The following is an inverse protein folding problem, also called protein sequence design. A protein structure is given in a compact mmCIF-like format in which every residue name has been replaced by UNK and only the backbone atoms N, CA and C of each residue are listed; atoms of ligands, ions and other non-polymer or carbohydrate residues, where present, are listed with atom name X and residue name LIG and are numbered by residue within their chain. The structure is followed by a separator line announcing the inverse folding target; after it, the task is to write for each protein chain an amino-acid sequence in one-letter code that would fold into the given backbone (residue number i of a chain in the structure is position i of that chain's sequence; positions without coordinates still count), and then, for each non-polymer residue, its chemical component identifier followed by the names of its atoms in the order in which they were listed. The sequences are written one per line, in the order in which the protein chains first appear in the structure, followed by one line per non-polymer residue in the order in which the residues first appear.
data_IF_780579111148
#
_entry.id   IF_780579111148
#
_cell.length_a   1.000
_cell.length_b   1.000
_cell.length_c   1.000
_cell.angle_alpha   90.00
_cell.angle_beta   90.00
_cell.angle_gamma   90.00
#
_symmetry.space_group_name_H-M   'P 1'
#
loop_
_entity.id
_entity.type
_entity.pdbx_description
1 polymer ?
#
# COMPACT_ATOMS: atom_id res chain seq x y z
N UNK A 1 9.96 10.73 49.11
CA UNK A 1 10.48 9.61 48.36
C UNK A 1 9.43 8.78 48.39
N UNK A 2 9.47 7.48 48.36
CA UNK A 2 8.31 6.12 48.02
C UNK A 2 8.97 5.32 47.83
N UNK A 3 9.00 3.87 48.53
CA UNK A 3 9.13 2.93 47.79
C UNK A 3 8.47 1.99 46.89
N UNK A 4 9.26 1.57 45.73
CA UNK A 4 8.44 0.69 44.99
C UNK A 4 7.78 -0.70 45.51
N UNK A 5 6.46 -1.20 45.19
CA UNK A 5 5.71 -1.94 45.66
C UNK A 5 6.60 -3.65 44.48
N UNK A 6 7.23 -3.09 43.36
CA UNK A 6 7.62 -4.28 42.53
C UNK A 6 9.03 -4.57 42.92
N UNK A 7 9.99 -3.55 42.94
CA UNK A 7 11.73 -3.71 43.02
C UNK A 7 12.37 -3.47 44.57
N UNK A 8 11.32 -2.84 45.53
CA UNK A 8 11.64 -3.11 46.73
C UNK A 8 12.45 -1.39 46.99
N UNK A 9 13.12 -0.71 46.26
CA UNK A 9 13.87 0.36 45.93
C UNK A 9 13.02 1.41 46.32
N UNK A 10 13.40 2.69 47.28
CA UNK A 10 12.76 3.87 47.76
C UNK A 10 13.26 5.23 46.53
N UNK A 11 12.12 5.69 46.16
CA UNK A 11 12.87 6.68 44.65
C UNK A 11 11.90 7.89 45.21
N UNK A 12 12.36 8.82 44.00
CA UNK A 12 11.52 10.19 43.94
C UNK A 12 10.10 10.07 43.25
N UNK A 13 9.49 10.72 44.21
CA UNK A 13 7.82 10.76 43.16
C UNK A 13 7.90 11.04 41.95
N UNK A 14 9.21 11.68 41.35
CA UNK A 14 9.01 11.64 40.30
C UNK A 14 9.04 10.58 39.49
N UNK A 15 10.07 9.40 39.78
CA UNK A 15 10.14 8.11 39.83
C UNK A 15 8.43 7.35 39.21
N UNK A 16 7.56 7.75 39.53
CA UNK A 16 6.40 6.99 39.40
C UNK A 16 5.25 8.11 38.78
N UNK A 17 4.41 7.05 38.10
CA UNK A 17 2.82 7.90 37.30
C UNK A 17 2.62 8.38 38.58
N UNK A 18 1.78 9.42 38.10
CA UNK A 18 0.88 10.32 38.94
C UNK A 18 -0.47 10.97 38.46
N UNK A 19 -1.57 10.98 38.90
CA UNK A 19 -3.02 11.73 38.48
C UNK A 19 -3.74 11.91 39.85
N UNK A 20 -4.24 12.67 39.21
CA UNK A 20 -5.55 13.38 40.22
C UNK A 20 -6.25 12.44 40.37
N UNK A 21 -6.72 12.36 41.72
CA UNK A 21 -7.55 11.27 42.59
C UNK A 21 -8.58 11.91 43.59
N UNK A 22 -10.14 11.39 43.53
CA UNK A 22 -10.72 11.99 44.53
C UNK A 22 -11.48 11.15 45.21
N UNK A 23 -11.15 11.57 46.98
CA UNK A 23 -11.37 10.88 47.95
C UNK A 23 -12.60 11.71 48.35
N UNK A 24 -13.92 11.53 48.96
CA UNK A 24 -14.98 11.84 49.85
C UNK A 24 -14.18 12.19 50.84
N UNK A 25 -13.39 12.32 51.67
CA UNK A 25 -12.96 12.79 53.12
C UNK A 25 -11.97 13.53 52.53
N UNK A 26 -10.98 13.22 51.17
CA UNK A 26 -9.60 14.35 51.21
C UNK A 26 -10.13 15.31 49.54
N UNK A 27 -11.54 15.15 49.29
CA UNK A 27 -11.22 16.22 48.38
C UNK A 27 -10.77 15.48 46.83
N UNK A 28 -9.75 16.15 46.16
CA UNK A 28 -9.19 16.49 45.20
C UNK A 28 -7.53 15.70 45.94
N UNK A 29 -7.05 14.68 45.28
CA UNK A 29 -5.13 14.81 45.94
C UNK A 29 -4.59 13.93 44.62
N UNK A 30 -2.97 14.03 44.72
CA UNK A 30 -2.27 13.44 43.79
C UNK A 30 -1.88 12.43 44.14
N UNK A 31 -2.51 10.87 43.34
CA UNK A 31 -2.25 9.55 43.05
C UNK A 31 -0.67 8.97 42.79
N UNK A 32 0.35 8.37 43.35
CA UNK A 32 0.96 8.17 42.95
C UNK A 32 0.85 6.76 42.74
N UNK A 33 1.21 6.25 41.78
CA UNK A 33 0.90 4.82 41.69
C UNK A 33 2.62 3.87 42.23
N UNK A 34 1.78 2.49 42.99
CA UNK A 34 2.82 1.81 43.59
C UNK A 34 3.93 1.28 43.50
N UNK A 35 3.78 1.21 41.60
CA UNK A 35 5.20 0.69 40.64
C UNK A 35 5.52 2.11 40.42
N UNK A 36 7.00 1.64 40.69
CA UNK A 36 7.94 3.06 39.55
C UNK A 36 7.20 2.79 38.05
N UNK A 37 7.81 4.21 37.18
CA UNK A 37 7.71 4.15 35.87
C UNK A 37 8.70 2.95 35.17
N UNK A 38 9.74 2.38 35.67
CA UNK A 38 10.98 1.52 35.04
C UNK A 38 10.22 0.04 35.33
N UNK A 39 9.62 -0.21 36.54
CA UNK A 39 8.81 -1.54 36.88
C UNK A 39 7.60 -1.23 35.53
N UNK A 40 6.65 -0.31 35.98
CA UNK A 40 5.46 -0.39 34.88
C UNK A 40 5.73 -0.82 33.51
N UNK A 41 7.17 -0.07 33.25
CA UNK A 41 7.42 -0.36 31.47
C UNK A 41 7.58 -1.79 31.65
N UNK A 42 8.63 -2.03 32.41
CA UNK A 42 8.89 -3.91 32.39
C UNK A 42 7.77 -4.54 32.04
N UNK A 43 6.67 -4.64 32.91
CA UNK A 43 5.73 -5.18 33.02
C UNK A 43 4.87 -5.08 31.70
N UNK A 44 4.69 -3.71 31.35
CA UNK A 44 3.74 -3.82 30.12
C UNK A 44 4.61 -4.47 28.74
N UNK A 45 6.24 -4.16 28.98
CA UNK A 45 6.53 -5.02 27.99
C UNK A 45 6.78 -6.62 27.69
N UNK A 46 6.62 -7.23 29.09
CA UNK A 46 6.47 -8.45 29.25
C UNK A 46 4.95 -8.44 28.61
N UNK A 47 4.06 -7.96 29.05
CA UNK A 47 2.37 -8.10 28.83
C UNK A 47 2.66 -8.14 27.08
N UNK A 48 3.21 -7.12 26.31
CA UNK A 48 3.17 -7.07 25.03
C UNK A 48 3.66 -7.96 24.66
N UNK A 49 4.75 -9.00 24.64
CA UNK A 49 5.87 -9.74 24.58
C UNK A 49 4.79 -11.13 24.58
N UNK A 50 4.51 -11.56 25.47
CA UNK A 50 3.51 -12.63 26.02
C UNK A 50 1.96 -12.79 25.27
N UNK A 51 1.75 -11.02 24.55
CA UNK A 51 0.21 -11.14 24.47
C UNK A 51 0.24 -10.27 22.84
N UNK A 52 0.98 -11.08 21.77
CA UNK A 52 1.12 -10.41 20.79
C UNK A 52 -0.02 -10.08 20.13
N UNK A 53 -1.03 -10.75 19.28
CA UNK A 53 -2.02 -10.79 19.14
C UNK A 53 -2.83 -9.82 19.27
N UNK A 54 -3.53 -10.12 20.78
CA UNK A 54 -4.10 -8.73 21.56
C UNK A 54 -3.46 -7.33 21.63
N UNK A 55 -2.12 -7.35 21.80
CA UNK A 55 -1.79 -6.06 21.60
C UNK A 55 -1.93 -5.40 20.64
N UNK A 56 -1.66 -6.24 18.85
CA UNK A 56 -1.95 -6.10 17.77
C UNK A 56 -2.94 -5.63 17.11
N UNK A 57 -4.44 -6.23 17.97
CA UNK A 57 -5.84 -5.84 17.87
C UNK A 57 -6.27 -4.54 18.39
N UNK A 58 -5.22 -4.12 19.50
CA UNK A 58 -5.91 -3.16 20.61
C UNK A 58 -5.00 -1.80 19.30
N UNK A 59 -3.96 -2.01 19.10
CA UNK A 59 -3.01 -1.01 18.11
C UNK A 59 -3.71 -0.38 16.98
N UNK A 60 -4.85 -2.03 16.70
CA UNK A 60 -5.29 -1.81 15.12
C UNK A 60 -6.90 -0.44 15.12
N UNK A 61 -7.05 -1.16 16.72
CA UNK A 61 -8.21 -0.13 16.91
C UNK A 61 -8.17 1.12 17.29
N UNK A 62 -7.11 1.30 17.49
CA UNK A 62 -6.41 2.44 18.54
C UNK A 62 -6.04 3.89 17.09
N UNK A 63 -5.11 2.71 15.71
CA UNK A 63 -4.95 3.11 14.73
C UNK A 63 -6.01 3.63 13.67
N UNK A 64 -7.09 2.93 13.65
CA UNK A 64 -8.31 3.02 12.75
C UNK A 64 -9.12 4.25 13.19
N UNK A 65 -8.84 5.06 14.53
CA UNK A 65 -9.63 5.95 15.05
C UNK A 65 -9.39 7.27 14.01
N UNK A 66 -10.47 7.73 13.48
CA UNK A 66 -10.11 8.91 12.42
C UNK A 66 -9.14 9.80 12.45
N UNK A 67 -9.24 10.72 14.14
CA UNK A 67 -8.21 11.28 14.33
C UNK A 67 -6.16 10.89 14.24
N UNK A 68 -6.10 9.85 14.25
CA UNK A 68 -4.86 9.01 14.19
C UNK A 68 -4.15 9.05 12.70
N UNK A 69 -5.71 8.59 11.80
CA UNK A 69 -5.24 8.09 10.23
C UNK A 69 -5.16 9.71 9.88
N UNK A 70 -5.92 10.79 9.97
CA UNK A 70 -5.59 12.22 10.02
C UNK A 70 -4.39 12.61 10.30
N UNK A 71 -3.75 12.47 11.62
CA UNK A 71 -2.59 12.74 11.89
C UNK A 71 -1.19 12.14 10.86
N UNK A 72 -2.27 10.70 10.99
CA UNK A 72 -0.20 9.68 10.00
C UNK A 72 -0.60 10.33 8.89
N UNK A 73 -1.91 10.89 8.09
CA UNK A 73 -1.69 11.26 6.84
C UNK A 73 -0.71 12.38 6.83
N UNK A 74 -0.58 13.68 7.49
CA UNK A 74 -0.38 14.74 7.77
C UNK A 74 1.48 14.78 7.96
N UNK A 75 1.51 13.47 9.45
CA UNK A 75 3.02 13.24 8.98
C UNK A 75 3.85 12.73 7.91
N UNK A 76 2.95 11.93 7.17
CA UNK A 76 3.67 10.96 5.99
C UNK A 76 3.70 12.77 4.56
N UNK A 77 2.95 13.04 4.66
CA UNK A 77 2.91 14.43 3.99
C UNK A 77 4.27 15.45 4.64
N UNK A 78 4.41 15.56 5.67
CA UNK A 78 5.60 16.39 6.32
C UNK A 78 6.69 15.58 6.00
N UNK A 79 6.82 14.07 6.19
CA UNK A 79 8.02 13.68 5.86
C UNK A 79 8.33 12.92 3.95
N UNK A 80 7.62 13.66 3.10
CA UNK A 80 7.31 13.60 1.95
C UNK A 80 7.99 14.98 1.21
N UNK A 81 7.80 16.04 2.08
CA UNK A 81 7.45 17.36 1.47
C UNK A 81 9.14 17.71 2.13
N UNK A 82 9.70 17.33 3.05
CA UNK A 82 10.93 17.63 3.28
C UNK A 82 12.22 16.62 3.25
N UNK A 83 11.42 15.50 2.30
CA UNK A 83 12.86 15.01 1.21
C UNK A 83 12.93 13.74 2.24
N UNK A 84 12.91 13.50 2.99
CA UNK A 84 13.53 12.29 4.13
C UNK A 84 12.63 11.10 3.56
N UNK A 85 11.45 11.06 2.96
CA UNK A 85 11.17 9.79 2.49
C UNK A 85 12.16 9.16 1.13
N UNK A 86 12.46 10.40 0.28
CA UNK A 86 13.46 9.83 -0.60
C UNK A 86 14.70 9.81 -0.27
N UNK A 87 15.03 10.41 1.04
CA UNK A 87 16.35 9.74 1.30
C UNK A 87 16.33 8.82 1.96
N UNK A 88 14.97 7.76 2.75
CA UNK A 88 14.96 6.75 3.38
C UNK A 88 15.08 5.79 1.77
N UNK A 89 14.69 5.79 0.81
CA UNK A 89 14.10 5.23 -0.15
C UNK A 89 15.98 5.05 -0.65
N UNK A 90 16.81 5.60 -0.58
CA UNK A 90 18.08 6.08 -1.59
C UNK A 90 18.64 5.07 -0.39
N UNK A 91 18.70 5.26 0.86
CA UNK A 91 19.51 4.44 1.82
C UNK A 91 18.78 2.94 2.02
N UNK A 92 17.84 2.66 1.56
CA UNK A 92 17.27 0.93 1.88
C UNK A 92 16.86 0.88 0.85
N UNK A 93 17.54 0.67 -0.41
CA UNK A 93 16.97 0.21 -1.60
C UNK A 93 16.16 -0.96 -1.72
N UNK A 94 16.94 -2.14 -0.91
CA UNK A 94 16.81 -3.52 -1.15
C UNK A 94 15.27 -3.56 0.35
N UNK A 95 14.59 -3.22 0.44
CA UNK A 95 13.92 -2.76 1.66
C UNK A 95 12.60 -2.56 0.47
N UNK A 96 13.19 -1.01 -0.44
CA UNK A 96 11.69 -0.73 -1.44
C UNK A 96 11.72 -1.81 -2.18
N UNK A 97 12.71 -2.63 -3.03
CA UNK A 97 12.91 -3.55 -3.84
C UNK A 97 11.90 -4.40 -3.68
N UNK A 98 11.63 -5.54 -2.68
CA UNK A 98 11.14 -6.23 -1.40
C UNK A 98 9.79 -5.61 -1.28
N UNK A 99 9.30 -4.41 -1.00
CA UNK A 99 8.30 -3.90 -0.17
C UNK A 99 7.53 -3.92 -1.72
N UNK A 100 8.01 -3.05 -2.99
CA UNK A 100 7.33 -3.35 -4.26
C UNK A 100 7.14 -4.54 -4.64
N UNK A 101 8.13 -5.55 -4.87
CA UNK A 101 7.53 -6.85 -5.01
C UNK A 101 6.18 -7.50 -4.50
N UNK A 102 6.21 -7.68 -3.00
CA UNK A 102 4.99 -7.92 -2.42
C UNK A 102 3.98 -7.56 -2.80
N UNK A 103 3.58 -6.21 -3.10
CA UNK A 103 2.70 -5.70 -3.83
C UNK A 103 2.41 -5.81 -5.70
N UNK A 104 3.92 -6.73 -6.12
CA UNK A 104 3.54 -6.82 -7.71
C UNK A 104 2.91 -8.69 -7.57
N UNK A 105 2.25 -8.84 -7.07
CA UNK A 105 1.41 -10.35 -7.63
C UNK A 105 0.72 -10.49 -8.76
N UNK A 106 1.42 -10.70 -9.69
CA UNK A 106 0.11 -11.20 -11.00
C UNK A 106 1.11 -12.50 -11.28
N UNK A 107 -0.28 -13.55 -11.40
CA UNK A 107 -0.19 -15.05 -11.44
C UNK A 107 -0.19 -14.82 -13.10
N UNK A 108 0.71 -14.50 -13.91
CA UNK A 108 1.05 -13.98 -15.30
C UNK A 108 2.34 -13.94 -15.29
N UNK A 109 2.96 -15.09 -16.67
CA UNK A 109 4.64 -15.15 -16.62
C UNK A 109 4.79 -14.58 -17.87
N UNK A 110 6.08 -14.48 -17.83
CA UNK A 110 6.58 -13.43 -19.00
C UNK A 110 6.33 -13.97 -19.96
N UNK A 111 6.41 -15.06 -20.43
CA UNK A 111 5.74 -15.59 -21.84
C UNK A 111 4.10 -14.84 -22.22
N UNK A 112 3.71 -15.51 -21.31
CA UNK A 112 2.22 -14.90 -20.90
C UNK A 112 1.88 -13.29 -21.37
N UNK A 113 2.71 -12.75 -20.45
CA UNK A 113 2.49 -11.31 -20.76
C UNK A 113 3.12 -10.85 -21.96
N UNK A 114 4.15 -11.12 -22.76
CA UNK A 114 4.70 -11.22 -23.83
C UNK A 114 3.41 -11.46 -25.23
N UNK A 115 2.98 -12.26 -25.13
CA UNK A 115 1.44 -12.84 -26.08
C UNK A 115 0.40 -11.86 -25.64
N UNK A 116 0.01 -11.59 -24.01
CA UNK A 116 -0.99 -10.38 -23.93
C UNK A 116 -0.48 -9.35 -24.75
N UNK A 117 0.46 -8.70 -25.15
CA UNK A 117 1.28 -7.28 -25.71
C UNK A 117 1.08 -7.52 -26.87
N UNK A 118 1.73 -8.84 -27.32
CA UNK A 118 1.08 -9.17 -28.76
C UNK A 118 -0.11 -9.39 -29.74
N UNK A 119 -1.40 -9.59 -28.68
CA UNK A 119 -2.52 -9.54 -29.10
C UNK A 119 -3.25 -8.08 -29.16
N UNK A 120 -2.55 -6.83 -28.33
CA UNK A 120 -2.85 -5.69 -28.38
C UNK A 120 -2.02 -5.02 -29.20
N UNK A 121 -1.01 -5.57 -29.92
CA UNK A 121 -0.19 -5.14 -31.00
C UNK A 121 -0.73 -4.34 -31.90
N UNK A 122 -0.30 -3.11 -32.81
CA UNK A 122 -0.95 -2.63 -33.93
C UNK A 122 -0.23 -2.98 -34.95
N UNK A 123 -1.19 -3.30 -36.21
CA UNK A 123 -0.88 -3.59 -38.22
C UNK A 123 0.83 -4.10 -37.56
N UNK A 124 1.16 -3.07 -37.45
CA UNK A 124 3.31 -3.12 -37.37
C UNK A 124 3.25 -3.82 -36.05
N UNK A 125 2.90 -4.69 -35.90
CA UNK A 125 3.26 -5.49 -34.45
C UNK A 125 3.66 -4.96 -33.16
N UNK A 126 3.80 -3.62 -33.28
CA UNK A 126 4.33 -2.63 -31.91
C UNK A 126 3.36 -2.61 -30.98
N UNK A 127 4.06 -3.39 -29.83
CA UNK A 127 3.29 -2.83 -28.73
C UNK A 127 2.89 -1.78 -28.17
N UNK A 128 1.34 -1.46 -27.79
CA UNK A 128 0.56 -0.63 -27.36
C UNK A 128 -0.40 -0.30 -26.27
N UNK A 129 -0.70 0.61 -25.55
CA UNK A 129 -1.65 0.74 -24.85
C UNK A 129 -3.13 0.19 -25.01
N UNK A 130 -3.41 -0.44 -24.43
CA UNK A 130 -5.47 -1.24 -24.92
C UNK A 130 -6.27 -0.60 -25.10
N UNK A 131 -6.33 0.51 -24.32
CA UNK A 131 -7.07 1.85 -24.04
C UNK A 131 -6.76 3.08 -25.11
N UNK A 132 -5.78 3.41 -24.78
CA UNK A 132 -5.60 5.10 -25.75
C UNK A 132 -4.57 4.27 -27.23
N UNK A 133 -4.32 3.50 -27.57
CA UNK A 133 -3.39 2.80 -28.50
C UNK A 133 -2.07 3.59 -28.55
N UNK A 134 -1.81 4.32 -27.91
CA UNK A 134 -0.24 4.82 -27.97
C UNK A 134 0.82 3.39 -27.96
N UNK A 135 1.92 3.93 -28.69
CA UNK A 135 2.69 2.93 -28.52
C UNK A 135 3.76 2.91 -27.42
N UNK A 136 4.47 1.62 -26.38
CA UNK A 136 4.58 1.97 -25.52
C UNK A 136 5.84 2.52 -25.19
N UNK A 137 6.93 3.03 -26.37
CA UNK A 137 7.74 3.45 -26.93
C UNK A 137 7.53 5.02 -26.59
N UNK A 138 5.94 5.60 -26.85
CA UNK A 138 5.67 6.44 -26.80
C UNK A 138 5.03 7.25 -24.90
N UNK A 139 5.19 6.31 -24.28
CA UNK A 139 5.18 6.87 -22.38
C UNK A 139 6.18 6.36 -22.04
N UNK A 140 6.44 7.82 -21.55
CA UNK A 140 7.45 8.04 -20.76
C UNK A 140 7.44 8.22 -18.67
N UNK A 141 8.20 7.97 -18.08
CA UNK A 141 8.06 8.12 -16.66
C UNK A 141 8.77 9.87 -16.32
N UNK A 142 8.85 10.76 -15.97
CA UNK A 142 9.87 12.09 -16.09
C UNK A 142 9.88 11.45 -14.69
N UNK A 143 11.27 11.22 -14.33
CA UNK A 143 12.31 11.36 -13.25
C UNK A 143 13.50 12.28 -13.13
N UNK A 144 13.36 13.01 -12.40
CA UNK A 144 14.48 13.95 -12.27
C UNK A 144 14.96 14.90 -13.54
N UNK A 145 14.06 15.44 -14.41
CA UNK A 145 14.18 16.34 -15.46
C UNK A 145 14.36 15.20 -16.49
N UNK A 146 14.71 13.62 -16.32
CA UNK A 146 14.58 12.81 -17.33
C UNK A 146 13.62 11.94 -17.67
N UNK A 147 13.11 11.61 -19.32
CA UNK A 147 12.32 11.00 -20.00
C UNK A 147 12.66 9.41 -20.05
N UNK A 148 12.36 8.50 -18.75
CA UNK A 148 12.74 7.69 -18.52
C UNK A 148 11.91 6.43 -19.16
N UNK A 149 11.83 5.67 -20.69
CA UNK A 149 11.38 4.56 -21.23
C UNK A 149 10.36 4.18 -20.15
N UNK A 150 8.95 3.40 -20.36
CA UNK A 150 8.30 3.20 -19.47
C UNK A 150 7.43 1.75 -20.38
N UNK A 151 7.70 0.81 -19.42
CA UNK A 151 6.68 -0.30 -20.42
C UNK A 151 5.52 -0.33 -20.21
N UNK A 152 4.25 -1.20 -20.59
CA UNK A 152 2.99 -1.28 -19.97
C UNK A 152 2.68 -1.78 -18.76
N UNK A 153 1.84 -1.38 -17.99
CA UNK A 153 1.34 -2.15 -17.31
C UNK A 153 0.56 -3.50 -17.37
N UNK A 154 1.03 -4.02 -16.17
CA UNK A 154 -0.14 -5.34 -16.18
C UNK A 154 -1.34 -4.68 -15.43
N UNK A 155 -2.37 -4.18 -16.50
CA UNK A 155 -3.71 -3.54 -15.45
C UNK A 155 -4.72 -4.55 -15.40
N UNK A 156 -5.37 -4.28 -14.28
CA UNK A 156 -6.51 -5.26 -13.42
C UNK A 156 -7.79 -4.79 -14.11
N UNK A 157 -8.51 -5.27 -14.97
CA UNK A 157 -9.22 -4.68 -15.65
C UNK A 157 -11.05 -4.54 -14.41
N UNK A 158 -10.69 -5.06 -14.07
CA UNK A 158 -11.68 -5.43 -12.43
C UNK A 158 -10.31 -5.79 -11.21
N UNK A 159 -10.55 -4.54 -10.24
CA UNK A 159 -9.50 -4.50 -9.10
C UNK A 159 -9.37 -5.56 -8.12
N UNK A 160 -11.00 -5.97 -8.17
CA UNK A 160 -11.45 -7.45 -7.58
C UNK A 160 -11.36 -8.47 -7.99
N UNK A 161 -10.97 -8.72 -9.33
CA UNK A 161 -11.38 -9.74 -9.88
C UNK A 161 -9.38 -10.63 -10.04
N UNK A 162 -9.53 -11.65 -10.78
CA UNK A 162 -8.59 -12.53 -10.97
C UNK A 162 -6.87 -11.49 -11.26
N UNK A 163 -5.80 -12.31 -10.43
CA UNK A 163 -4.35 -11.35 -10.24
C UNK A 163 -3.44 -12.47 -11.98
N UNK A 164 -4.43 -13.49 -12.83
CA UNK A 164 -3.94 -13.65 -13.98
C UNK A 164 -4.32 -13.29 -15.32
N UNK A 165 -3.96 -13.96 -16.49
CA UNK A 165 -4.67 -13.22 -17.70
C UNK A 165 -5.74 -13.21 -18.18
N UNK A 166 -6.89 -13.66 -17.36
CA UNK A 166 -8.20 -13.56 -17.30
C UNK A 166 -8.76 -11.97 -17.21
N UNK A 167 -8.25 -11.40 -16.11
CA UNK A 167 -8.46 -10.26 -15.79
C UNK A 167 -7.64 -9.43 -16.44
N UNK A 168 -6.04 -9.27 -16.96
CA UNK A 168 -5.51 -8.69 -17.40
C UNK A 168 -4.66 -8.16 -18.78
N UNK A 169 -5.26 -6.62 -18.99
CA UNK A 169 -4.48 -6.21 -19.90
C UNK A 169 -3.39 -4.93 -20.23
N UNK A 170 -2.78 -4.73 -21.69
CA UNK A 170 -1.89 -3.75 -21.28
C UNK A 170 -1.90 -2.51 -21.29
N UNK A 171 -1.98 -1.56 -20.47
CA UNK A 171 -2.03 -0.24 -20.16
C UNK A 171 -0.93 0.93 -19.71
N UNK A 172 -0.77 1.57 -20.38
CA UNK A 172 0.26 2.91 -19.89
C UNK A 172 -0.52 3.46 -18.36
N UNK A 173 0.44 3.57 -18.07
CA UNK A 173 0.22 4.23 -16.69
C UNK A 173 -0.58 5.36 -16.27
N UNK A 174 -0.20 6.36 -17.77
CA UNK A 174 -2.27 7.45 -17.53
C UNK A 174 -3.08 6.71 -17.16
N UNK A 175 -3.56 6.15 -18.19
CA UNK A 175 -4.68 5.46 -18.52
C UNK A 175 -5.43 4.35 -17.04
N UNK A 176 -4.19 3.64 -16.50
CA UNK A 176 -4.19 2.57 -15.80
C UNK A 176 -4.83 3.70 -14.27
N UNK A 177 -3.82 4.82 -13.50
CA UNK A 177 -3.90 5.09 -12.68
C UNK A 177 -5.18 5.98 -13.06
N UNK A 178 -5.64 6.29 -13.77
CA UNK A 178 -6.84 7.13 -14.62
C UNK A 178 -8.02 6.42 -14.02
N UNK A 179 -8.12 5.00 -14.64
CA UNK A 179 -9.33 4.23 -14.11
C UNK A 179 -9.15 3.96 -13.00
N UNK A 180 -8.11 4.09 -12.23
CA UNK A 180 -8.54 3.42 -10.85
C UNK A 180 -9.10 1.81 -10.63
N UNK A 181 -10.23 2.13 -9.42
CA UNK A 181 -11.38 1.50 -9.63
C UNK A 181 -12.22 1.72 -10.47
N UNK A 182 -12.50 2.38 -10.89
CA UNK A 182 -13.42 2.70 -11.97
C UNK A 182 -13.70 1.40 -12.46
N UNK A 183 -15.37 1.07 -12.82
CA UNK A 183 -15.65 0.22 -14.23
C UNK A 183 -14.86 0.43 -15.46
N UNK A 184 -14.64 -0.27 -15.69
CA UNK A 184 -13.42 -0.31 -17.32
C UNK A 184 -14.94 0.43 -18.61
N UNK A 185 -15.75 0.00 -18.62
CA UNK A 185 -16.31 0.62 -19.82
C UNK A 185 -17.12 1.93 -19.53
N UNK A 186 -17.82 2.22 -18.55
CA UNK A 186 -18.12 3.27 -17.96
C UNK A 186 -17.19 4.61 -17.70
N UNK A 187 -15.68 4.05 -17.77
CA UNK A 187 -14.57 5.02 -17.54
C UNK A 187 -14.11 5.09 -18.96
N UNK A 188 -14.09 4.51 -20.02
CA UNK A 188 -13.70 4.10 -21.29
C UNK A 188 -14.34 4.88 -22.25
N UNK A 189 -15.24 4.71 -22.09
CA UNK A 189 -16.68 5.61 -22.96
C UNK A 189 -16.35 7.06 -23.18
N UNK A 190 -15.73 7.28 -21.83
CA UNK A 190 -15.75 8.80 -21.28
C UNK A 190 -14.72 9.30 -21.91
N UNK A 191 -13.99 8.45 -22.40
CA UNK A 191 -11.79 8.98 -22.81
C UNK A 191 -12.23 9.75 -23.94
N UNK A 192 -11.72 10.49 -24.25
CA UNK A 192 -11.55 11.40 -25.69
C UNK A 192 -10.75 10.52 -26.65
N UNK A 193 -10.02 9.39 -26.30
CA UNK A 193 -9.58 8.39 -27.09
C UNK A 193 -10.41 7.12 -27.08
N UNK A 194 -11.37 6.95 -26.97
CA UNK A 194 -12.34 6.14 -27.26
C UNK A 194 -12.67 5.49 -28.69
N UNK A 195 -12.09 4.25 -28.14
CA UNK A 195 -12.93 3.59 -29.72
C UNK A 195 -13.56 2.01 -29.31
N UNK A 196 -14.79 2.19 -30.68
CA UNK A 196 -15.43 0.58 -30.50
C UNK A 196 -14.69 -0.39 -30.65
N UNK A 197 -13.04 -0.38 -31.39
CA UNK A 197 -12.66 -1.89 -32.06
C UNK A 197 -12.05 -2.50 -31.13
N UNK A 198 -11.08 -1.27 -29.93
CA UNK A 198 -10.64 -1.44 -29.01
C UNK A 198 -10.97 -1.82 -27.74
N UNK A 199 -12.68 -1.44 -27.52
CA UNK A 199 -13.36 -1.58 -26.93
C UNK A 199 -13.32 -3.11 -26.92
N UNK A 200 -14.04 -3.48 -28.28
CA UNK A 200 -14.22 -5.05 -28.58
C UNK A 200 -13.01 -6.13 -28.69
N UNK A 201 -12.05 -5.77 -28.67
CA UNK A 201 -10.85 -6.21 -28.40
C UNK A 201 -10.29 -6.82 -27.28
N UNK A 202 -10.68 -6.30 -26.20
CA UNK A 202 -10.45 -5.88 -24.53
C UNK A 202 -11.82 -6.75 -24.28
N UNK A 203 -12.62 -7.02 -24.60
CA UNK A 203 -13.79 -7.94 -24.35
C UNK A 203 -13.92 -9.06 -24.91
N UNK A 204 -13.32 -8.96 -25.82
CA UNK A 204 -12.66 -10.66 -26.57
C UNK A 204 -11.85 -11.31 -25.96
N UNK A 205 -10.57 -10.16 -25.30
CA UNK A 205 -9.60 -11.04 -24.85
C UNK A 205 -10.41 -11.32 -23.51
N UNK A 206 -11.20 -10.27 -22.73
CA UNK A 206 -11.53 -11.03 -20.96
C UNK A 206 -12.07 -12.14 -21.36
N UNK A 207 -13.21 -11.92 -22.59
CA UNK A 207 -14.06 -13.21 -22.31
C UNK A 207 -13.68 -14.50 -22.42
N UNK A 208 -12.71 -14.75 -23.74
CA UNK A 208 -12.01 -15.92 -23.56
C UNK A 208 -10.95 -16.23 -24.80
N UNK A 209 -10.08 -15.37 -25.58
CA UNK A 209 -9.08 -15.39 -25.92
C UNK A 209 -7.89 -15.51 -25.59
N UNK A 210 -8.13 -14.78 -24.24
CA UNK A 210 -6.96 -15.05 -23.11
C UNK A 210 -6.13 -16.99 -23.38
N UNK A 211 -7.64 -17.79 -23.21
CA UNK A 211 -7.55 -18.87 -23.03
C UNK A 211 -5.90 -19.71 -24.22
N UNK A 212 -6.24 -19.36 -24.89
CA UNK A 212 -5.48 -19.73 -25.62
C UNK A 212 -3.42 -19.50 -26.14
N UNK A 213 -3.07 -19.02 -24.57
CA UNK A 213 -1.84 -18.33 -23.96
C UNK A 213 -1.78 -18.75 -22.57
N UNK A 214 -3.11 -19.98 -22.04
CA UNK A 214 -2.78 -20.29 -20.38
C UNK A 214 -3.10 -22.08 -21.15
N UNK A 215 -3.35 -22.52 -21.77
CA UNK A 215 -3.43 -23.69 -22.24
C UNK A 215 -2.68 -24.33 -23.18
N UNK A 216 -1.43 -25.57 -22.66
CA UNK A 216 -0.23 -25.92 -23.14
C UNK A 216 0.91 -25.52 -23.38
N UNK A 217 1.73 -26.03 -22.72
CA UNK A 217 3.19 -25.95 -22.98
C UNK A 217 3.46 -27.04 -21.53
N UNK A 218 3.03 -27.86 -21.47
CA UNK A 218 3.88 -29.38 -20.92
C UNK A 218 4.49 -29.67 -22.01
#
# INVERSE_FOLDING_TARGET
MKQCSTCGLEKELSEFYSRIAYSKKRGEYLYYYPECKKCTSKRADTWQKNNPERHKKSRMRYDNKEHRKKLHYQYNKKRINNGKHREYMRKNPDKVKMYWNKHRKHNISDLQWIECKNYFANEKKEWCCAYCGLLHKAHFKRRLDKNIPQDLHKEHVDDRGANDLSNCIPACQSCNSSKKQSNMLDWYKKRPYFSVDRLRKIEGWLAKDYKKYIEDKD
#
